data_IF_457404057981
#
_entry.id   IF_457404057981
#
_cell.length_a   1.000
_cell.length_b   1.000
_cell.length_c   1.000
_cell.angle_alpha   90.00
_cell.angle_beta   90.00
_cell.angle_gamma   90.00
#
_symmetry.space_group_name_H-M   'P 1'
#
loop_
_entity.id
_entity.type
_entity.pdbx_description
1 polymer ?
#
# COMPACT_ATOMS: atom_id res chain seq x y z
N UNK A 1 16.38 19.21 -10.24
CA UNK A 1 16.08 19.51 -9.17
C UNK A 1 15.06 18.84 -8.37
N UNK A 2 15.66 18.03 -7.06
CA UNK A 2 14.82 17.30 -6.39
C UNK A 2 13.30 18.38 -5.82
N UNK A 3 12.42 17.93 -5.49
CA UNK A 3 11.44 18.59 -5.09
C UNK A 3 11.18 18.29 -3.84
N UNK A 4 11.82 19.29 -2.80
CA UNK A 4 11.73 19.34 -1.41
C UNK A 4 10.43 19.54 -0.51
N UNK A 5 10.21 18.31 0.42
CA UNK A 5 9.12 18.11 1.26
C UNK A 5 9.27 18.98 2.40
N UNK A 6 8.84 20.16 3.00
CA UNK A 6 8.61 20.79 4.13
C UNK A 6 6.91 20.30 5.06
N UNK A 7 6.45 20.16 4.12
CA UNK A 7 5.25 20.05 5.53
C UNK A 7 4.16 18.24 4.81
N UNK A 8 3.44 18.12 5.95
CA UNK A 8 2.38 16.78 5.43
C UNK A 8 1.00 17.55 6.10
N UNK A 9 -0.20 17.18 5.10
CA UNK A 9 -1.38 17.14 5.87
C UNK A 9 -1.85 15.79 5.34
N UNK A 10 -2.45 14.99 6.47
CA UNK A 10 -3.21 13.82 6.72
C UNK A 10 -4.66 14.35 5.98
N UNK A 11 -5.72 13.70 5.18
CA UNK A 11 -6.51 13.88 4.70
C UNK A 11 -7.92 12.99 5.25
N UNK A 12 -8.44 13.23 5.95
CA UNK A 12 -9.83 12.44 6.86
C UNK A 12 -10.58 12.18 5.33
N UNK A 13 -10.75 11.09 5.14
CA UNK A 13 -11.64 10.79 4.06
C UNK A 13 -13.36 9.93 4.32
N UNK A 14 -14.29 9.25 4.03
CA UNK A 14 -14.80 8.43 4.35
C UNK A 14 -14.34 6.88 3.88
N UNK A 15 -15.09 5.94 4.28
CA UNK A 15 -14.62 4.94 4.39
C UNK A 15 -14.58 4.79 2.74
N UNK A 16 -13.68 4.29 2.54
CA UNK A 16 -13.26 3.76 1.00
C UNK A 16 -13.68 2.13 0.52
N UNK A 17 -14.36 1.97 -0.41
CA UNK A 17 -15.19 0.73 -0.91
C UNK A 17 -14.73 0.38 -1.87
N UNK A 18 -15.15 -0.94 -2.51
CA UNK A 18 -14.97 -1.45 -3.96
C UNK A 18 -16.06 -0.92 -4.86
N UNK A 19 -16.78 -0.19 -4.11
CA UNK A 19 -17.89 1.08 -5.26
C UNK A 19 -17.11 2.58 -5.29
N UNK A 20 -16.06 2.97 -4.82
CA UNK A 20 -15.01 3.85 -5.06
C UNK A 20 -14.21 3.56 -6.26
N UNK A 21 -14.01 4.82 -6.89
CA UNK A 21 -12.88 5.10 -7.56
C UNK A 21 -11.84 5.93 -7.29
N UNK A 22 -10.81 5.33 -6.98
CA UNK A 22 -9.36 5.80 -5.61
C UNK A 22 -8.90 7.20 -6.38
N UNK A 23 -8.94 7.09 -7.78
CA UNK A 23 -8.59 8.48 -8.50
C UNK A 23 -9.87 10.05 -8.10
N UNK A 24 -11.04 9.29 -8.36
CA UNK A 24 -12.31 10.17 -7.80
C UNK A 24 -12.21 10.92 -6.33
N UNK A 25 -11.70 9.57 -5.45
CA UNK A 25 -11.89 10.10 -4.21
C UNK A 25 -10.76 10.92 -3.62
N UNK A 26 -9.65 10.69 -4.67
CA UNK A 26 -8.54 11.63 -4.25
C UNK A 26 -8.34 13.01 -5.02
N UNK A 27 -9.29 12.92 -6.18
CA UNK A 27 -9.11 14.18 -6.59
C UNK A 27 -10.61 14.85 -5.76
N UNK A 28 -11.36 14.23 -5.01
CA UNK A 28 -12.47 14.73 -4.23
C UNK A 28 -12.26 15.25 -2.95
N UNK A 29 -11.12 14.96 -2.50
CA UNK A 29 -10.90 15.21 -0.97
C UNK A 29 -9.31 15.50 -1.28
N UNK A 30 -8.77 16.29 -2.33
CA UNK A 30 -7.28 17.20 -2.39
C UNK A 30 -7.64 18.32 -3.54
N UNK A 31 -8.56 18.68 -3.95
CA UNK A 31 -8.50 19.62 -4.92
C UNK A 31 -8.75 20.83 -4.45
N UNK A 32 -9.05 21.22 -2.72
CA UNK A 32 -8.73 22.61 -2.31
C UNK A 32 -7.32 22.64 -0.92
N UNK A 33 -6.78 21.37 -1.36
CA UNK A 33 -5.54 21.05 -0.12
C UNK A 33 -4.53 21.35 -0.68
N UNK A 34 -4.04 20.27 -2.01
CA UNK A 34 -2.97 20.12 -2.84
C UNK A 34 -2.93 20.75 -3.73
N UNK A 35 -1.64 22.00 -4.17
CA UNK A 35 -1.17 22.48 -5.33
C UNK A 35 -0.29 21.75 -6.05
N UNK A 36 0.05 22.59 -7.43
CA UNK A 36 1.36 21.53 -8.03
C UNK A 36 2.43 22.03 -7.39
N UNK A 37 3.13 20.81 -7.33
CA UNK A 37 4.75 20.76 -6.91
C UNK A 37 4.57 20.06 -5.87
N UNK A 38 3.06 20.04 -5.18
CA UNK A 38 3.16 18.65 -3.86
C UNK A 38 3.07 17.60 -4.26
N UNK A 39 3.25 16.64 -3.52
CA UNK A 39 2.94 15.09 -3.77
C UNK A 39 1.84 14.18 -2.85
N UNK A 40 0.70 14.04 -3.86
CA UNK A 40 -0.21 13.06 -3.07
C UNK A 40 0.33 11.66 -2.84
N UNK A 41 -0.16 11.41 -1.33
CA UNK A 41 0.92 10.10 -1.11
C UNK A 41 -0.59 9.16 -0.99
N UNK A 42 -1.15 8.09 -1.04
CA UNK A 42 -2.00 6.95 -0.95
C UNK A 42 -1.70 5.75 0.06
N UNK A 43 -2.05 5.42 0.78
CA UNK A 43 -2.50 4.48 1.07
C UNK A 43 -2.37 2.96 0.19
N UNK A 44 -1.68 1.96 0.35
CA UNK A 44 -1.90 0.99 -0.35
C UNK A 44 -2.68 -0.01 -0.21
N UNK A 45 -3.33 0.25 0.85
CA UNK A 45 -4.65 -1.22 1.39
C UNK A 45 -5.47 -0.35 0.70
N UNK A 46 -5.91 0.90 0.66
CA UNK A 46 -7.36 1.64 0.65
C UNK A 46 -7.36 1.84 -1.39
N UNK A 47 -6.03 1.56 -2.07
CA UNK A 47 -5.96 1.31 -3.49
C UNK A 47 -6.47 -0.01 -3.82
N UNK A 48 -6.12 -0.96 -3.05
CA UNK A 48 -6.31 -2.61 -3.27
C UNK A 48 -7.87 -2.67 -2.74
N UNK A 49 -8.55 -2.47 -1.87
CA UNK A 49 -9.89 -2.44 -1.24
C UNK A 49 -10.77 -2.22 -2.77
N UNK A 50 -10.41 -0.38 -2.60
CA UNK A 50 -11.28 0.21 -4.08
C UNK A 50 -11.20 -0.81 -5.40
N UNK A 51 -10.18 -1.30 -5.73
CA UNK A 51 -9.97 -2.21 -6.54
C UNK A 51 -11.29 -3.62 -6.48
N UNK A 52 -11.55 -3.76 -5.51
CA UNK A 52 -12.25 -5.36 -4.91
C UNK A 52 -11.61 -6.20 -4.37
N UNK A 53 -10.16 -5.87 -4.04
CA UNK A 53 -9.15 -6.65 -3.71
C UNK A 53 -9.14 -7.10 -2.04
N UNK A 54 -10.18 -6.69 -1.28
CA UNK A 54 -10.01 -7.13 0.17
C UNK A 54 -11.55 -8.38 -0.10
N UNK A 55 -10.69 -9.58 0.85
CA UNK A 55 -11.76 -10.79 0.51
C UNK A 55 -11.92 -11.14 2.01
N UNK A 56 -12.97 -11.43 2.57
CA UNK A 56 -13.38 -12.05 3.47
C UNK A 56 -13.33 -13.66 3.92
N UNK A 57 -12.32 -13.89 4.94
CA UNK A 57 -12.02 -15.14 4.78
C UNK A 57 -12.71 -16.22 4.71
N UNK A 58 -13.94 -16.20 5.63
CA UNK A 58 -15.06 -17.17 5.79
C UNK A 58 -16.11 -17.05 4.33
N UNK A 59 -15.48 -16.09 3.03
CA UNK A 59 -15.62 -16.40 1.84
C UNK A 59 -15.35 -17.70 0.45
N UNK A 60 -13.82 -17.55 1.39
CA UNK A 60 -13.24 -18.39 0.86
C UNK A 60 -13.13 -20.13 0.79
N UNK A 61 -12.72 -20.69 0.32
CA UNK A 61 -12.93 -22.34 0.21
C UNK A 61 -11.68 -22.69 0.21
N UNK A 62 -10.69 -23.04 1.36
CA UNK A 62 -9.75 -23.62 1.22
C UNK A 62 -9.69 -25.26 1.16
N UNK A 63 -8.65 -25.23 -0.18
CA UNK A 63 -8.25 -26.82 -0.44
C UNK A 63 -7.67 -27.35 0.38
N UNK A 64 -7.56 -29.05 0.52
CA UNK A 64 -6.52 -29.60 1.13
C UNK A 64 -5.04 -28.95 1.05
N UNK A 65 -4.53 -28.73 -0.08
CA UNK A 65 -3.43 -27.89 -0.20
C UNK A 65 -3.35 -26.79 0.74
N UNK A 66 -4.24 -26.12 1.08
CA UNK A 66 -4.31 -24.57 1.41
C UNK A 66 -3.82 -25.23 3.05
N UNK A 67 -4.78 -26.02 3.50
CA UNK A 67 -4.35 -26.25 4.58
C UNK A 67 -3.67 -26.78 5.29
N UNK A 68 -2.59 -28.02 4.09
CA UNK A 68 -1.34 -28.36 4.29
C UNK A 68 -0.59 -27.41 4.48
N UNK A 69 -0.29 -26.26 3.53
CA UNK A 69 0.47 -25.64 3.27
C UNK A 69 0.43 -23.96 4.15
N UNK A 70 -0.35 -23.89 4.75
CA UNK A 70 -0.34 -22.57 6.11
C UNK A 70 0.47 -22.97 7.00
N UNK A 71 0.61 -24.32 7.47
CA UNK A 71 1.50 -24.52 8.42
C UNK A 71 3.47 -24.31 7.99
N UNK A 72 3.63 -24.01 6.67
CA UNK A 72 5.04 -23.62 6.65
C UNK A 72 5.75 -22.06 6.74
N UNK A 73 4.68 -21.27 6.88
CA UNK A 73 5.27 -19.67 6.71
C UNK A 73 5.49 -19.59 8.60
N UNK A 74 5.98 -18.25 8.71
CA UNK A 74 6.58 -18.47 10.15
C UNK A 74 5.06 -18.00 10.89
N UNK A 75 4.93 -17.94 12.69
CA UNK A 75 4.08 -17.50 12.74
C UNK A 75 3.58 -15.61 12.55
N UNK A 76 5.23 -14.88 12.21
CA UNK A 76 5.24 -13.56 11.98
C UNK A 76 4.92 -13.26 10.65
N UNK A 77 4.45 -14.58 9.77
CA UNK A 77 4.57 -13.88 8.16
C UNK A 77 3.04 -14.33 7.85
N UNK A 78 3.21 -12.81 6.85
CA UNK A 78 1.79 -13.57 5.61
C UNK A 78 1.46 -14.62 5.36
N UNK A 79 0.53 -15.28 5.01
CA UNK A 79 0.01 -16.62 4.51
C UNK A 79 -0.24 -18.36 5.57
N UNK A 80 -0.28 -17.14 6.64
CA UNK A 80 -0.35 -18.19 8.04
C UNK A 80 -1.49 -18.65 8.01
N UNK A 81 -2.83 -18.71 7.13
CA UNK A 81 -4.28 -18.62 7.22
C UNK A 81 -4.43 -19.64 6.05
N UNK A 82 -5.11 -20.72 6.32
CA UNK A 82 -5.45 -22.04 4.68
C UNK A 82 -6.60 -21.26 3.71
N UNK A 83 -7.23 -20.21 4.54
CA UNK A 83 -8.57 -19.23 3.44
C UNK A 83 -7.00 -17.66 2.72
N UNK A 84 -6.23 -17.26 3.54
CA UNK A 84 -4.97 -16.75 2.37
C UNK A 84 -3.95 -17.24 2.05
N UNK A 85 -3.66 -18.41 1.99
CA UNK A 85 -2.93 -19.56 0.93
C UNK A 85 -4.10 -19.94 -0.38
N UNK A 86 -4.96 -20.06 0.15
CA UNK A 86 -6.01 -20.52 -1.16
C UNK A 86 -5.81 -18.96 -2.02
N UNK A 87 -6.43 -18.22 -1.08
CA UNK A 87 -6.48 -16.37 -1.90
C UNK A 87 -4.99 -16.38 -2.51
N UNK A 88 -3.81 -17.04 -2.32
CA UNK A 88 -2.30 -16.49 -2.83
C UNK A 88 -2.41 -17.58 -4.00
N UNK A 89 -2.65 -18.58 -3.94
CA UNK A 89 -2.57 -19.57 -4.98
C UNK A 89 -3.58 -19.34 -6.01
N UNK A 90 -5.04 -18.50 -6.08
CA UNK A 90 -5.58 -18.24 -6.58
C UNK A 90 -4.56 -16.88 -7.44
N UNK A 91 -4.22 -16.12 -6.96
CA UNK A 91 -3.19 -14.76 -7.05
C UNK A 91 -2.31 -15.43 -8.69
N UNK A 92 -1.94 -16.56 -8.10
CA UNK A 92 -0.74 -16.45 -8.77
C UNK A 92 -0.70 -17.66 -10.03
N UNK A 93 -1.73 -18.66 -9.35
CA UNK A 93 -1.77 -20.57 -9.76
C UNK A 93 -0.66 -21.11 -8.77
N UNK A 94 -1.89 -22.16 -8.72
CA UNK A 94 -1.19 -23.32 -7.93
C UNK A 94 0.25 -23.91 -8.45
N UNK A 95 -0.02 -24.21 -9.77
CA UNK A 95 1.79 -24.51 -10.03
C UNK A 95 2.72 -23.76 -9.79
N UNK A 96 2.75 -22.75 -9.90
CA UNK A 96 4.20 -21.26 -9.42
C UNK A 96 3.75 -21.25 -8.35
N UNK A 97 2.84 -21.28 -7.46
CA UNK A 97 3.08 -21.42 -5.57
C UNK A 97 3.66 -22.12 -5.56
N UNK A 98 3.64 -23.84 -5.71
CA UNK A 98 3.90 -24.82 -5.64
C UNK A 98 5.79 -24.49 -5.66
N UNK A 99 5.97 -23.94 -6.61
CA UNK A 99 7.50 -23.55 -7.05
C UNK A 99 7.96 -22.99 -6.02
N UNK A 100 7.38 -22.08 -5.79
CA UNK A 100 8.06 -20.90 -5.17
C UNK A 100 8.37 -21.84 -3.60
N UNK A 101 7.20 -22.68 -3.17
CA UNK A 101 7.35 -23.36 -1.60
C UNK A 101 8.74 -24.21 -2.08
N UNK A 102 8.82 -25.05 -3.08
CA UNK A 102 9.98 -25.65 -2.66
C UNK A 102 11.18 -24.62 -3.33
N UNK A 103 11.49 -23.66 -3.96
CA UNK A 103 12.67 -22.87 -3.81
C UNK A 103 12.66 -22.17 -2.36
N UNK A 104 11.74 -21.41 -1.79
CA UNK A 104 11.58 -21.84 -0.20
C UNK A 104 12.55 -22.68 0.51
N UNK A 105 12.18 -23.56 0.31
CA UNK A 105 12.54 -24.97 0.95
C UNK A 105 14.26 -25.14 0.65
N UNK A 106 14.50 -25.30 -0.90
CA UNK A 106 15.88 -25.19 -0.89
C UNK A 106 16.67 -23.91 -0.44
N UNK A 107 16.59 -22.86 -0.70
CA UNK A 107 16.63 -21.58 -0.54
C UNK A 107 17.26 -21.70 1.09
N UNK A 108 16.39 -22.51 2.19
CA UNK A 108 16.25 -22.28 3.47
C UNK A 108 18.41 -23.76 3.62
N UNK A 109 18.02 -24.74 2.85
CA UNK A 109 19.25 -25.52 2.71
C UNK A 109 20.45 -25.19 2.38
N UNK A 110 20.62 -23.74 2.06
CA UNK A 110 21.75 -23.04 1.82
C UNK A 110 21.81 -21.52 2.04
N UNK A 111 21.05 -21.14 3.04
CA UNK A 111 21.07 -20.14 4.25
C UNK A 111 20.48 -19.14 3.61
N UNK A 112 19.21 -19.44 2.36
CA UNK A 112 18.75 -18.40 1.56
C UNK A 112 17.80 -17.81 1.90
N UNK A 113 16.94 -16.87 2.32
CA UNK A 113 15.50 -16.31 2.54
C UNK A 113 14.64 -15.55 1.46
N UNK A 114 13.93 -15.33 1.48
CA UNK A 114 12.76 -14.61 0.47
C UNK A 114 12.86 -15.58 -0.94
N UNK A 115 13.28 -16.54 -0.90
CA UNK A 115 13.59 -17.62 -2.55
C UNK A 115 12.03 -17.97 -2.83
N UNK A 116 10.87 -17.80 -2.00
CA UNK A 116 9.36 -18.15 -2.30
C UNK A 116 8.75 -17.00 -2.98
N UNK A 117 8.92 -15.60 -2.22
CA UNK A 117 8.20 -14.59 -3.31
C UNK A 117 9.25 -14.15 -4.52
N UNK A 118 10.24 -14.38 -4.87
CA UNK A 118 10.87 -14.05 -6.05
C UNK A 118 10.73 -15.80 -7.06
N UNK A 119 9.80 -16.69 -6.78
CA UNK A 119 9.31 -17.91 -7.52
C UNK A 119 8.17 -17.57 -7.60
N UNK A 120 7.77 -17.37 -7.19
CA UNK A 120 5.89 -17.42 -7.00
C UNK A 120 5.44 -16.05 -7.02
N UNK A 121 6.28 -14.95 -6.98
CA UNK A 121 5.54 -13.67 -7.16
C UNK A 121 5.76 -12.64 -6.01
N UNK A 122 6.53 -11.07 -6.47
CA UNK A 122 6.85 -10.39 -5.29
C UNK A 122 5.54 -10.03 -4.97
N UNK A 123 4.22 -10.00 -5.77
CA UNK A 123 3.02 -9.23 -5.56
C UNK A 123 2.80 -10.40 -4.10
N UNK A 124 2.92 -11.75 -3.73
CA UNK A 124 2.50 -12.16 -3.04
C UNK A 124 2.41 -11.78 -1.39
N UNK A 125 4.25 -10.83 -1.12
CA UNK A 125 4.56 -10.13 -0.06
C UNK A 125 3.64 -9.17 0.37
N UNK A 126 2.49 -8.32 -0.40
CA UNK A 126 1.58 -7.61 -0.03
C UNK A 126 0.24 -8.19 0.36
N UNK A 127 0.11 -9.33 0.28
CA UNK A 127 -0.76 -9.98 0.62
C UNK A 127 -0.83 -9.89 2.25
N UNK A 128 -2.39 -9.18 3.24
CA UNK A 128 -1.79 -9.39 4.65
C UNK A 128 -3.02 -9.98 4.81
N UNK A 129 -2.36 -10.90 6.14
CA UNK A 129 -3.43 -11.99 6.73
C UNK A 129 -4.28 -11.01 7.99
N UNK A 130 -5.40 -11.05 7.79
CA UNK A 130 -6.12 -10.30 8.68
C UNK A 130 -5.53 -8.57 9.07
N UNK A 131 -5.90 -7.82 7.85
CA UNK A 131 -5.21 -6.93 7.77
C UNK A 131 -4.70 -5.49 9.06
N UNK A 132 -5.62 -5.60 10.11
CA UNK A 132 -5.33 -4.98 11.20
C UNK A 132 -5.86 -3.65 10.75
N UNK A 133 -6.14 -3.10 9.49
CA UNK A 133 -6.82 -2.12 8.97
C UNK A 133 -7.99 -1.78 9.42
N UNK A 134 -8.44 -0.40 8.74
CA UNK A 134 -10.02 -0.01 8.97
C UNK A 134 -11.15 -0.69 9.24
N UNK A 135 -11.86 -1.02 10.05
CA UNK A 135 -13.23 -1.27 10.42
C UNK A 135 -14.35 -0.93 8.86
N UNK A 136 -14.47 -2.07 7.93
CA UNK A 136 -15.19 -3.46 8.02
C UNK A 136 -13.70 -4.10 7.93
N UNK A 137 -12.81 -3.51 6.87
CA UNK A 137 -11.14 -4.30 6.63
C UNK A 137 -10.61 -4.71 7.36
N UNK A 138 -10.59 -4.72 8.57
CA UNK A 138 -9.67 -5.51 9.41
C UNK A 138 -9.20 -6.86 9.38
N UNK A 139 -10.86 -7.34 9.15
CA UNK A 139 -10.63 -9.24 9.28
C UNK A 139 -10.57 -9.56 7.41
N UNK A 140 -10.17 -8.43 6.59
CA UNK A 140 -10.65 -9.30 5.32
C UNK A 140 -8.88 -9.71 5.24
N UNK A 141 -8.49 -10.45 4.00
CA UNK A 141 -7.57 -10.81 3.72
C UNK A 141 -7.09 -9.21 2.39
N UNK A 142 -6.27 -8.98 2.49
CA UNK A 142 -6.35 -7.81 1.76
C UNK A 142 -5.05 -8.16 0.36
N UNK A 143 -5.19 -8.41 -0.45
CA UNK A 143 -4.37 -8.32 -1.95
C UNK A 143 -3.47 -7.16 -2.16
N UNK A 144 -2.56 -6.59 -2.69
CA UNK A 144 -1.53 -5.61 -3.36
C UNK A 144 -1.97 -5.27 -4.23
N UNK A 145 -2.33 -4.32 -4.42
CA UNK A 145 -2.91 -3.44 -5.40
C UNK A 145 -2.60 -3.69 -7.37
N UNK A 146 -3.38 -3.94 -7.47
CA UNK A 146 -3.18 -3.86 -9.31
C UNK A 146 -2.82 -2.71 -10.03
N UNK A 147 -2.01 -2.76 -11.07
CA UNK A 147 -1.52 -1.88 -11.73
C UNK A 147 -0.89 -0.02 -11.09
N UNK A 148 -0.80 -0.46 -9.67
CA UNK A 148 -0.64 0.84 -9.02
C UNK A 148 0.27 1.74 -10.02
N UNK A 149 1.24 2.02 -10.97
CA UNK A 149 2.00 2.98 -12.01
C UNK A 149 0.70 3.63 -12.54
N UNK A 150 -0.33 2.78 -13.32
CA UNK A 150 -1.70 3.97 -14.07
C UNK A 150 -2.26 4.12 -12.90
N UNK A 151 -2.97 3.64 -11.48
CA UNK A 151 -3.20 4.39 -10.45
C UNK A 151 -2.70 5.72 -10.28
N UNK A 152 -1.18 5.99 -9.87
CA UNK A 152 -0.67 7.53 -9.91
C UNK A 152 -0.84 7.85 -11.11
N UNK A 153 -0.74 7.59 -11.90
CA UNK A 153 -0.53 8.29 -13.69
C UNK A 153 -1.63 9.21 -13.90
N UNK A 154 -3.02 8.36 -13.09
CA UNK A 154 -4.67 8.81 -13.71
C UNK A 154 -4.39 10.07 -12.35
N UNK A 155 -4.04 9.45 -11.52
CA UNK A 155 -4.64 10.78 -10.25
C UNK A 155 -3.42 11.84 -10.88
N UNK A 156 -2.58 12.16 -11.73
CA UNK A 156 -1.72 13.04 -11.95
C UNK A 156 -2.23 14.24 -12.96
N UNK A 157 -3.30 12.73 -13.74
CA UNK A 157 -3.92 13.43 -15.05
C UNK A 157 -4.66 14.10 -14.40
N UNK A 158 -5.58 13.79 -13.49
CA UNK A 158 -7.04 14.13 -12.78
C UNK A 158 -6.63 15.58 -12.20
N UNK A 159 -5.53 15.79 -11.01
CA UNK A 159 -5.46 16.55 -10.07
C UNK A 159 -4.22 17.74 -10.70
N UNK A 160 -3.46 17.09 -11.74
CA UNK A 160 -2.21 18.14 -11.96
C UNK A 160 -1.48 18.14 -10.53
N UNK A 161 -1.17 16.92 -10.09
CA UNK A 161 -0.41 16.94 -8.58
C UNK A 161 0.67 15.45 -8.87
N UNK A 162 1.78 15.91 -8.60
CA UNK A 162 2.75 14.57 -8.28
C UNK A 162 1.83 13.24 -7.64
N UNK A 163 2.22 11.90 -7.60
CA UNK A 163 1.81 11.10 -6.76
C UNK A 163 2.67 10.19 -6.71
N UNK A 164 1.92 9.24 -5.40
CA UNK A 164 2.86 7.81 -4.84
C UNK A 164 1.90 7.17 -4.18
N UNK A 165 2.08 5.65 -4.34
CA UNK A 165 1.50 4.76 -3.77
C UNK A 165 2.36 4.53 -2.59
N UNK A 166 1.87 4.25 -1.64
CA UNK A 166 3.14 3.49 -0.38
C UNK A 166 2.38 2.41 0.52
N UNK A 167 2.84 1.55 0.67
CA UNK A 167 2.88 0.66 2.20
C UNK A 167 4.03 1.17 3.10
N UNK A 168 3.00 1.58 4.65
CA UNK A 168 3.89 2.27 5.37
C UNK A 168 3.58 1.48 6.43
N UNK A 169 4.13 0.82 7.53
CA UNK A 169 4.32 0.59 8.96
C UNK A 169 4.65 1.11 9.65
N UNK A 170 4.20 0.43 10.94
CA UNK A 170 4.71 1.38 12.20
C UNK A 170 6.18 1.56 13.17
N UNK A 171 6.32 0.11 11.97
CA UNK A 171 8.26 -0.39 12.35
C UNK A 171 8.97 0.58 12.17
N UNK A 172 8.61 1.29 10.57
CA UNK A 172 9.33 2.54 10.25
C UNK A 172 9.65 1.86 8.45
N UNK A 173 8.91 0.74 8.21
CA UNK A 173 9.00 0.15 6.90
C UNK A 173 8.38 0.97 5.74
N UNK A 174 8.78 1.88 4.62
CA UNK A 174 8.19 2.46 4.16
C UNK A 174 8.43 1.56 2.27
N UNK A 175 7.35 0.96 1.51
CA UNK A 175 7.70 0.90 0.22
C UNK A 175 6.79 1.73 -0.51
N UNK A 176 7.43 1.99 -1.42
CA UNK A 176 7.17 2.79 -2.25
C UNK A 176 6.58 2.25 -3.30
N UNK A 177 5.69 1.83 -3.81
CA UNK A 177 4.66 0.65 -5.06
C UNK A 177 4.75 1.32 -6.41
N UNK A 178 4.69 3.10 -6.26
CA UNK A 178 4.62 3.74 -7.75
C UNK A 178 4.30 4.86 -7.14
N UNK A 179 5.07 5.43 -8.05
CA UNK A 179 5.45 7.13 -8.08
C UNK A 179 4.64 7.59 -9.62
N UNK A 180 4.63 8.73 -9.87
CA UNK A 180 4.45 9.74 -10.93
C UNK A 180 6.57 10.26 -11.21
N UNK A 181 6.19 10.73 -12.49
CA UNK A 181 7.87 10.80 -12.95
C UNK A 181 8.12 11.61 -12.41
N UNK A 182 9.51 11.79 -11.94
CA UNK A 182 10.13 13.13 -11.16
C UNK A 182 10.35 13.04 -10.00
N UNK A 183 9.55 12.44 -8.95
CA UNK A 183 10.09 11.79 -7.66
C UNK A 183 10.74 11.42 -7.45
N UNK A 184 11.27 11.92 -6.30
CA UNK A 184 12.60 11.82 -5.18
C UNK A 184 12.32 10.64 -4.42
N UNK A 185 12.00 9.08 -4.90
CA UNK A 185 11.30 8.24 -3.61
C UNK A 185 12.50 7.89 -2.49
N UNK A 186 13.32 8.12 -2.57
CA UNK A 186 14.50 8.38 -1.55
C UNK A 186 14.12 8.99 -0.46
N UNK A 187 14.34 10.29 -0.62
CA UNK A 187 14.03 11.21 -0.10
C UNK A 187 12.67 10.81 0.68
N UNK A 188 11.45 10.59 -0.24
CA UNK A 188 9.82 10.57 0.40
C UNK A 188 9.70 9.31 1.95
N UNK A 189 11.18 7.92 1.60
CA UNK A 189 11.09 7.53 2.30
C UNK A 189 11.28 7.54 3.52
N UNK A 190 12.17 8.75 3.84
CA UNK A 190 12.59 9.38 4.93
C UNK A 190 11.38 10.17 5.85
N UNK A 191 10.59 10.58 5.06
CA UNK A 191 9.41 11.55 5.57
C UNK A 191 8.00 10.97 5.58
N UNK A 192 8.15 9.29 5.09
CA UNK A 192 6.98 8.66 5.47
C UNK A 192 7.40 7.71 6.72
N UNK A 193 8.47 7.68 7.36
CA UNK A 193 8.89 6.52 8.36
C UNK A 193 8.24 6.67 9.48
N UNK A 194 7.61 7.53 9.74
CA UNK A 194 6.20 7.87 10.69
C UNK A 194 5.11 7.60 11.03
N UNK A 195 4.83 6.79 9.81
CA UNK A 195 3.43 6.52 9.73
C UNK A 195 2.53 7.77 9.28
N UNK A 196 2.68 8.89 8.69
CA UNK A 196 1.73 9.55 8.69
C UNK A 196 0.49 9.99 7.92
N UNK A 197 -0.38 8.45 7.37
CA UNK A 197 -1.40 8.08 7.15
C UNK A 197 -2.39 7.63 8.53
N UNK A 198 -1.37 7.44 9.67
CA UNK A 198 -1.98 6.74 11.16
C UNK A 198 -2.55 5.35 10.94
N UNK A 199 -2.91 5.47 11.84
CA UNK A 199 -3.74 3.99 12.35
C UNK A 199 -4.88 3.47 12.16
N UNK A 200 -5.43 2.59 11.73
CA UNK A 200 -6.92 2.47 11.87
C UNK A 200 -7.96 3.33 11.79
N UNK A 201 -8.96 4.19 13.15
CA UNK A 201 -10.07 4.71 13.46
C UNK A 201 -9.11 6.08 12.83
N UNK A 202 -8.44 6.37 12.38
CA UNK A 202 -8.11 7.83 11.90
C UNK A 202 -8.68 8.24 10.90
N UNK A 203 -8.66 6.69 9.68
CA UNK A 203 -9.15 7.48 8.27
C UNK A 203 -8.36 8.01 7.88
N UNK A 204 -7.19 8.72 7.34
CA UNK A 204 -6.45 9.70 6.65
C UNK A 204 -5.48 8.48 5.84
N UNK A 205 -6.46 7.84 4.86
CA UNK A 205 -5.60 6.92 3.91
C UNK A 205 -4.70 8.04 3.02
N UNK A 206 -4.83 9.45 2.62
CA UNK A 206 -4.40 10.25 1.80
C UNK A 206 -3.87 11.72 2.49
N UNK A 207 -2.18 11.46 2.33
CA UNK A 207 -1.31 12.40 2.99
C UNK A 207 -1.09 13.25 1.33
N UNK A 208 -1.01 14.79 1.90
CA UNK A 208 -0.74 15.85 1.22
C UNK A 208 0.95 16.03 1.88
N UNK A 209 1.89 15.70 0.51
CA UNK A 209 3.12 16.26 1.09
C UNK A 209 3.12 17.45 0.13
N UNK A 210 3.68 18.75 1.09
CA UNK A 210 4.11 20.15 0.82
C UNK A 210 4.71 20.38 0.32
N UNK A 211 4.99 20.50 -0.59
CA UNK A 211 6.49 21.20 -1.18
C UNK A 211 6.89 22.44 -0.42
N UNK A 212 8.42 23.08 -0.04
CA UNK A 212 8.90 23.95 0.39
C UNK A 212 8.15 25.70 -0.27
N UNK A 213 7.84 25.43 -1.57
CA UNK A 213 7.19 26.44 -2.37
C UNK A 213 6.17 26.65 -1.86
N UNK A 214 5.11 25.39 -1.65
CA UNK A 214 3.90 25.85 -1.25
C UNK A 214 3.57 26.19 0.37
N UNK A 215 4.96 25.50 1.02
CA UNK A 215 4.94 26.08 2.54
C UNK A 215 5.11 27.56 2.65
N UNK A 216 5.39 28.42 1.85
CA UNK A 216 5.42 29.41 2.11
C UNK A 216 4.04 30.51 2.14
N UNK A 217 2.81 29.99 1.63
CA UNK A 217 2.08 30.34 1.66
C UNK A 217 1.25 29.68 3.01
N UNK A 218 1.31 28.96 3.89
CA UNK A 218 1.37 28.44 5.22
C UNK A 218 2.37 29.48 6.09
N UNK A 219 3.36 29.74 5.63
CA UNK A 219 3.96 30.63 6.75
C UNK A 219 4.55 31.82 5.80
N UNK A 220 3.88 32.90 5.92
CA UNK A 220 3.80 34.05 5.29
C UNK A 220 4.94 34.27 6.44
N UNK A 221 6.42 35.01 5.34
CA UNK A 221 7.00 35.71 6.08
C UNK A 221 7.04 36.42 7.09
N UNK A 222 7.01 36.63 8.20
CA UNK A 222 6.78 37.96 9.17
C UNK A 222 5.89 38.88 8.95
N UNK A 223 5.15 38.46 9.94
CA UNK A 223 4.25 39.38 10.75
C UNK A 223 5.51 40.10 10.96
N UNK A 224 5.99 41.67 10.91
CA UNK A 224 6.75 42.30 11.34
C UNK A 224 5.93 43.19 12.29
N UNK A 225 6.15 42.64 13.58
CA UNK A 225 5.85 43.45 14.52
C UNK A 225 6.72 43.91 15.16
#
# INVERSE_FOLDING_TARGET
MSQMIEGRIPIRTHIITEKDDIVDVVKKYTEKVAAPGDIIAVAESVVAISQGRAILPDAVKPGLLAHILCHFPGKEGSLAAAPSIQVAMGEVGTPRFLLGVAAAGLGRLVGRRGDFYRVAGRQLAQIDDFAGTMWPFDRHIVLGPKDPQNVVDRIKQVTGVDAIITDVNDIGKVDILAATGGVDEEALVQFLKDNPHGNDDQQTPIVVLVSAANMREYMPEDRQC
#
